data_IF_012369941693
#
_entry.id   IF_012369941693
#
_cell.length_a   1.000
_cell.length_b   1.000
_cell.length_c   1.000
_cell.angle_alpha   90.00
_cell.angle_beta   90.00
_cell.angle_gamma   90.00
#
_symmetry.space_group_name_H-M   'P 1'
#
loop_
_entity.id
_entity.type
_entity.pdbx_description
1 polymer ?
#
# COMPACT_ATOMS: atom_id res chain seq x y z
N UNK A 1 28.97 -23.92 15.16
CA UNK A 1 29.39 -23.17 14.12
C UNK A 1 28.24 -22.46 13.38
N UNK A 2 28.19 -21.24 13.54
CA UNK A 2 27.11 -20.12 12.52
C UNK A 2 26.89 -19.69 11.78
N UNK A 3 26.46 -20.37 10.62
CA UNK A 3 26.74 -19.43 9.05
C UNK A 3 26.49 -18.30 9.39
N UNK A 4 27.40 -17.15 9.23
CA UNK A 4 27.19 -16.00 9.37
C UNK A 4 27.82 -15.54 7.87
N UNK A 5 26.99 -15.39 6.72
CA UNK A 5 27.75 -14.97 5.43
C UNK A 5 27.93 -13.32 5.64
N UNK A 6 29.14 -13.37 5.47
CA UNK A 6 29.51 -11.82 5.45
C UNK A 6 29.98 -11.05 4.26
N UNK A 7 28.67 -10.61 4.66
CA UNK A 7 27.89 -9.77 3.65
C UNK A 7 28.39 -8.10 3.44
N UNK A 8 29.54 -7.81 4.07
CA UNK A 8 29.53 -6.37 4.68
C UNK A 8 30.88 -6.04 3.46
N UNK A 9 30.84 -6.38 2.36
CA UNK A 9 31.48 -6.29 1.09
C UNK A 9 30.80 -6.26 -0.21
N UNK A 10 29.72 -6.81 0.13
CA UNK A 10 28.64 -6.49 -0.94
C UNK A 10 28.10 -5.33 -1.54
N UNK A 11 28.34 -4.67 -2.50
CA UNK A 11 27.32 -3.48 -3.23
C UNK A 11 26.17 -3.87 -3.79
N UNK A 12 25.39 -2.96 -2.80
CA UNK A 12 24.10 -3.04 -3.20
C UNK A 12 24.25 -1.75 -4.06
N UNK A 13 22.91 -1.77 -5.01
CA UNK A 13 22.23 -0.64 -5.39
C UNK A 13 21.60 0.06 -4.05
N UNK A 14 21.68 0.97 -3.72
CA UNK A 14 21.05 2.12 -3.11
C UNK A 14 20.39 3.09 -3.86
N UNK A 15 18.76 2.90 -3.50
CA UNK A 15 18.01 4.23 -3.77
C UNK A 15 18.96 5.74 -3.51
N UNK A 16 18.58 6.35 -4.41
CA UNK A 16 18.99 7.95 -3.76
C UNK A 16 17.87 8.33 -2.65
N UNK A 17 18.85 9.48 -2.01
CA UNK A 17 18.00 9.63 -0.74
C UNK A 17 16.74 10.73 -0.94
N UNK A 18 16.23 10.97 -2.45
CA UNK A 18 14.75 11.09 -2.43
C UNK A 18 13.52 10.26 -2.88
N UNK A 19 14.14 9.28 -3.85
CA UNK A 19 13.85 8.01 -4.05
C UNK A 19 13.10 7.17 -2.42
N UNK A 20 14.50 7.39 -1.44
CA UNK A 20 13.79 7.08 -0.11
C UNK A 20 12.70 7.69 0.66
N UNK A 21 12.81 9.54 0.53
CA UNK A 21 11.97 10.26 1.29
C UNK A 21 10.65 9.79 0.57
N UNK A 22 10.84 9.87 -0.95
CA UNK A 22 9.35 9.54 -1.63
C UNK A 22 9.00 8.34 -0.99
N UNK A 23 9.35 7.20 -1.04
CA UNK A 23 8.71 6.12 -0.55
C UNK A 23 8.03 6.13 0.70
N UNK A 24 8.84 7.05 1.98
CA UNK A 24 7.61 7.09 2.96
C UNK A 24 6.79 8.41 3.44
N UNK A 25 6.58 9.04 2.08
CA UNK A 25 5.45 9.99 2.35
C UNK A 25 4.24 9.68 2.69
N UNK A 26 3.36 10.34 3.19
CA UNK A 26 1.99 10.00 2.93
C UNK A 26 1.60 9.51 2.05
N UNK A 27 0.36 8.56 1.56
CA UNK A 27 -0.56 8.35 0.63
C UNK A 27 -1.41 9.29 0.55
N UNK A 28 -1.47 9.80 -0.97
CA UNK A 28 -2.53 10.75 -1.69
C UNK A 28 -3.70 10.07 -1.12
N UNK A 29 -4.82 11.46 -1.53
CA UNK A 29 -6.02 10.25 -1.64
C UNK A 29 -6.02 9.71 -3.27
N UNK A 30 -5.87 10.76 -3.90
CA UNK A 30 -5.59 10.23 -5.54
C UNK A 30 -5.00 9.04 -5.77
N UNK A 31 -3.91 8.54 -5.44
CA UNK A 31 -2.98 7.29 -4.98
C UNK A 31 -3.51 5.96 -4.28
N UNK A 32 -4.72 6.44 -3.31
CA UNK A 32 -5.43 5.51 -2.82
C UNK A 32 -6.67 5.48 -3.56
N UNK A 33 -7.30 5.87 -4.16
CA UNK A 33 -8.72 5.86 -5.30
C UNK A 33 -8.00 5.12 -6.28
N UNK A 34 -7.06 5.71 -6.82
CA UNK A 34 -6.77 4.72 -8.27
C UNK A 34 -6.34 3.43 -8.00
N UNK A 35 -5.65 3.08 -6.49
CA UNK A 35 -4.78 1.86 -6.54
C UNK A 35 -6.50 1.49 -6.05
N UNK A 36 -8.04 1.56 -5.28
CA UNK A 36 -8.98 1.06 -4.96
C UNK A 36 -9.48 0.44 -6.64
N UNK A 37 -9.32 1.45 -7.36
CA UNK A 37 -10.29 1.10 -8.57
C UNK A 37 -9.45 0.47 -9.38
N UNK A 38 -8.27 0.29 -9.45
CA UNK A 38 -7.15 -0.71 -10.28
C UNK A 38 -7.63 -1.83 -9.82
N UNK A 39 -8.21 -2.74 -8.55
CA UNK A 39 -7.97 -3.58 -8.53
C UNK A 39 -9.32 -4.84 -8.62
N UNK A 40 -9.22 -5.43 -8.86
CA UNK A 40 -9.83 -6.32 -9.59
C UNK A 40 -11.37 -7.01 -8.79
N UNK A 41 -13.12 -6.04 -9.02
CA UNK A 41 -13.84 -6.55 -8.26
C UNK A 41 -14.51 -7.86 -7.55
N UNK A 42 -13.87 -8.76 -8.65
CA UNK A 42 -14.17 -10.48 -8.96
C UNK A 42 -13.32 -10.95 -7.78
N UNK A 43 -12.88 -10.25 -6.81
CA UNK A 43 -12.16 -11.08 -5.58
C UNK A 43 -13.07 -11.60 -4.49
N UNK A 44 -12.42 -12.64 -4.46
CA UNK A 44 -13.35 -13.49 -2.98
C UNK A 44 -13.68 -12.32 -2.15
N UNK A 45 -14.97 -12.71 -1.69
CA UNK A 45 -15.37 -12.02 0.01
C UNK A 45 -14.22 -12.00 0.48
N UNK A 46 -14.01 -10.65 1.31
CA UNK A 46 -13.13 -10.63 2.96
C UNK A 46 -14.17 -11.07 3.52
N UNK A 47 -13.53 -11.54 4.98
CA UNK A 47 -13.79 -11.90 6.46
C UNK A 47 -15.10 -11.32 6.39
N UNK A 48 -15.63 -10.22 6.05
CA UNK A 48 -16.73 -9.07 6.56
C UNK A 48 -17.56 -9.36 5.47
N UNK A 49 -17.87 -10.38 4.43
CA UNK A 49 -18.17 -11.04 3.42
C UNK A 49 -18.80 -9.97 2.55
N UNK A 50 -17.64 -8.20 2.17
CA UNK A 50 -17.91 -7.44 0.80
C UNK A 50 -16.63 -8.14 -0.18
N UNK A 51 -17.10 -7.52 -1.42
CA UNK A 51 -16.47 -7.57 -2.43
C UNK A 51 -15.56 -6.13 -2.52
N UNK A 52 -14.49 -6.36 -3.17
CA UNK A 52 -13.97 -5.44 -3.61
C UNK A 52 -14.60 -4.02 -4.55
N UNK A 53 -15.69 -4.86 -5.27
CA UNK A 53 -16.53 -3.63 -6.53
C UNK A 53 -18.01 -3.16 -5.07
N UNK A 54 -17.75 -3.67 -3.94
CA UNK A 54 -18.57 -2.77 -2.65
C UNK A 54 -17.92 -1.59 -2.52
N UNK A 55 -16.83 -1.60 -2.32
CA UNK A 55 -15.67 -0.38 -1.76
C UNK A 55 -15.75 0.49 -2.79
N UNK A 56 -15.48 0.29 -3.84
CA UNK A 56 -15.68 0.77 -5.27
C UNK A 56 -16.67 1.90 -5.47
N UNK A 57 -17.86 1.14 -5.09
CA UNK A 57 -19.20 1.35 -5.41
C UNK A 57 -19.69 2.59 -4.23
N UNK A 58 -19.16 2.34 -3.61
CA UNK A 58 -19.34 3.37 -2.16
C UNK A 58 -18.22 4.17 -1.43
N UNK A 59 -17.54 4.69 -2.58
CA UNK A 59 -16.33 5.29 -2.00
C UNK A 59 -16.36 6.42 -1.92
N UNK A 60 -17.53 7.43 -2.20
CA UNK A 60 -17.82 8.56 -1.72
C UNK A 60 -18.30 8.65 -0.67
N UNK A 61 -18.74 7.30 0.12
CA UNK A 61 -19.88 7.43 1.51
C UNK A 61 -18.46 6.88 2.51
N UNK A 62 -17.55 6.00 1.63
CA UNK A 62 -16.43 5.70 3.02
C UNK A 62 -15.25 6.34 2.71
N UNK A 63 -14.90 7.40 1.78
CA UNK A 63 -13.61 7.62 1.63
C UNK A 63 -12.87 8.19 2.96
N UNK A 64 -13.44 8.79 4.07
CA UNK A 64 -13.05 9.33 5.19
C UNK A 64 -12.25 8.70 6.03
N UNK A 65 -13.67 7.41 6.52
CA UNK A 65 -13.10 6.58 7.35
C UNK A 65 -11.11 5.43 6.73
N UNK A 66 -11.54 5.35 5.50
CA UNK A 66 -10.22 4.73 4.61
C UNK A 66 -8.75 6.12 4.76
N UNK A 67 -9.44 7.45 4.33
CA UNK A 67 -8.41 8.01 4.42
C UNK A 67 -7.73 8.65 5.68
N UNK A 68 -8.68 8.00 6.78
CA UNK A 68 -8.23 8.17 7.95
C UNK A 68 -7.26 6.95 8.37
N UNK A 69 -8.03 5.77 8.41
CA UNK A 69 -7.32 4.51 8.69
C UNK A 69 -5.48 4.52 7.55
N UNK A 70 -5.39 5.40 6.12
CA UNK A 70 -4.57 5.51 5.99
C UNK A 70 -2.88 6.29 6.19
N UNK A 71 -4.04 7.40 7.56
CA UNK A 71 -2.48 8.07 8.58
C UNK A 71 -1.86 7.37 9.40
N UNK A 72 -2.23 6.17 9.23
CA UNK A 72 -1.26 5.46 10.22
C UNK A 72 -0.22 4.98 9.68
N UNK A 73 -0.04 4.99 8.44
CA UNK A 73 0.96 3.64 7.96
C UNK A 73 2.11 4.76 7.19
#
# INVERSE_FOLDING_TARGET
MGWKADIGRLQFDQISQQEAENLERPFTEDEIHVALMEMNGDKALGLDGFTMAFWQSCWEFIKEEILEMFKDF
#
